data_IF_839926115154
#
_entry.id   IF_839926115154
#
_cell.length_a   1.000
_cell.length_b   1.000
_cell.length_c   1.000
_cell.angle_alpha   90.00
_cell.angle_beta   90.00
_cell.angle_gamma   90.00
#
_symmetry.space_group_name_H-M   'P 1'
#
loop_
_entity.id
_entity.type
_entity.pdbx_description
1 polymer ?
#
# COMPACT_ATOMS: atom_id res chain seq x y z
N UNK A 1 12.87 4.96 -13.60
CA UNK A 1 12.68 3.44 -13.32
C UNK A 1 11.40 3.70 -12.82
N UNK A 2 10.22 3.08 -13.18
CA UNK A 2 9.00 2.99 -12.67
C UNK A 2 9.17 1.61 -11.57
N UNK A 3 8.79 1.78 -10.03
CA UNK A 3 9.13 0.57 -9.14
C UNK A 3 8.26 -0.51 -9.46
N UNK A 4 8.30 -1.57 -9.93
CA UNK A 4 7.12 -2.73 -9.97
C UNK A 4 6.47 -2.73 -9.00
N UNK A 5 5.54 -3.19 -8.80
CA UNK A 5 4.36 -3.18 -7.72
C UNK A 5 4.74 -4.63 -6.54
N UNK A 6 5.58 -5.67 -7.33
CA UNK A 6 6.30 -6.41 -6.47
C UNK A 6 7.08 -5.54 -5.46
N UNK A 7 8.09 -4.57 -5.73
CA UNK A 7 8.81 -4.03 -4.94
C UNK A 7 8.32 -3.01 -4.38
N UNK A 8 7.21 -2.25 -4.60
CA UNK A 8 6.15 -1.37 -4.18
C UNK A 8 5.65 -2.04 -2.20
N UNK A 9 5.56 -3.43 -3.02
CA UNK A 9 4.49 -3.96 -1.73
C UNK A 9 5.62 -4.46 -0.65
N UNK A 10 6.95 -5.38 -1.20
CA UNK A 10 7.88 -5.86 -0.22
C UNK A 10 8.56 -4.32 0.75
N UNK A 11 8.46 -2.75 -0.18
CA UNK A 11 8.92 -2.08 0.99
C UNK A 11 7.60 -1.64 1.65
N UNK A 12 6.39 -1.85 1.71
CA UNK A 12 5.52 -1.21 2.26
C UNK A 12 5.48 -3.09 3.41
N UNK A 13 5.39 -3.59 3.45
CA UNK A 13 5.63 -4.91 4.65
C UNK A 13 6.96 -4.19 5.65
N UNK A 14 7.90 -3.87 4.70
CA UNK A 14 9.23 -3.88 5.75
C UNK A 14 8.60 -2.34 6.65
N UNK A 15 7.94 -1.17 6.46
CA UNK A 15 7.59 -0.32 7.17
C UNK A 15 6.83 -0.99 8.21
N UNK A 16 6.19 -2.33 8.01
CA UNK A 16 5.49 -2.42 9.32
C UNK A 16 5.87 -4.14 10.15
N UNK A 17 7.18 -3.76 9.29
CA UNK A 17 8.14 -5.26 10.06
C UNK A 17 7.62 -6.58 9.33
N UNK A 18 6.59 -6.58 8.47
CA UNK A 18 6.55 -8.09 8.16
C UNK A 18 7.57 -8.43 7.06
N UNK A 19 7.93 -9.63 7.14
CA UNK A 19 8.55 -10.45 6.08
C UNK A 19 7.83 -11.05 5.30
N UNK A 20 7.95 -10.76 3.72
CA UNK A 20 7.34 -11.20 2.73
C UNK A 20 7.93 -12.68 1.78
N UNK A 21 7.48 -13.64 2.64
CA UNK A 21 7.98 -14.98 1.46
C UNK A 21 7.03 -14.83 -0.07
N UNK A 22 7.62 -14.60 -1.26
CA UNK A 22 7.45 -14.93 -2.41
C UNK A 22 6.47 -16.47 -2.44
N UNK A 23 5.51 -16.82 -2.77
CA UNK A 23 5.02 -18.04 -3.45
C UNK A 23 5.24 -18.06 -4.63
N UNK A 24 6.14 -19.28 -4.12
CA UNK A 24 6.02 -19.99 -5.88
C UNK A 24 4.34 -21.03 -6.40
N UNK A 25 4.08 -20.45 -7.12
CA UNK A 25 2.52 -21.63 -7.24
C UNK A 25 2.54 -22.56 -8.18
N UNK A 26 2.96 -23.51 -7.73
CA UNK A 26 3.27 -25.04 -8.53
C UNK A 26 1.66 -25.42 -9.13
N UNK A 27 0.41 -24.61 -8.28
CA UNK A 27 -1.00 -25.29 -8.70
C UNK A 27 -1.65 -24.13 -8.84
N UNK A 28 -1.90 -23.49 -9.73
CA UNK A 28 -2.67 -22.63 -9.92
C UNK A 28 -3.94 -23.31 -11.43
N UNK A 29 -4.94 -24.07 -10.72
CA UNK A 29 -6.02 -23.97 -11.68
C UNK A 29 -7.03 -23.91 -12.21
N UNK A 30 -6.68 -21.89 -12.29
CA UNK A 30 -7.90 -21.24 -13.11
C UNK A 30 -7.18 -20.68 -13.89
N UNK A 31 -7.42 -20.39 -14.41
CA UNK A 31 -6.83 -19.13 -16.38
C UNK A 31 -7.85 -17.88 -16.08
N UNK A 32 -7.31 -17.04 -15.90
CA UNK A 32 -8.22 -15.62 -14.89
C UNK A 32 -7.65 -15.22 -13.49
N UNK A 33 -6.56 -16.03 -12.74
CA UNK A 33 -6.29 -15.80 -11.38
C UNK A 33 -5.15 -14.72 -11.58
N UNK A 34 -4.65 -14.08 -12.32
CA UNK A 34 -3.58 -13.08 -12.82
C UNK A 34 -3.61 -12.09 -10.89
N UNK A 35 -4.46 -12.29 -10.14
CA UNK A 35 -4.55 -11.28 -8.96
C UNK A 35 -3.23 -11.78 -8.04
N UNK A 36 -2.37 -12.71 -7.99
CA UNK A 36 -0.97 -13.19 -7.43
C UNK A 36 -0.04 -12.81 -7.50
N UNK A 37 -0.10 -11.39 -6.95
CA UNK A 37 1.10 -10.53 -6.32
C UNK A 37 1.10 -10.45 -4.50
N UNK A 38 0.43 -11.33 -3.85
CA UNK A 38 0.87 -11.50 -2.46
C UNK A 38 0.91 -12.24 -2.14
N UNK A 39 2.32 -11.92 -0.87
CA UNK A 39 2.66 -12.44 -0.17
C UNK A 39 2.39 -13.03 0.86
N UNK A 40 3.21 -14.34 1.47
CA UNK A 40 2.59 -14.80 2.58
C UNK A 40 3.13 -13.88 3.69
N UNK A 41 2.66 -13.59 4.49
CA UNK A 41 2.96 -12.47 5.80
C UNK A 41 3.03 -13.76 7.11
N UNK A 42 3.37 -13.91 8.23
CA UNK A 42 3.75 -14.15 10.04
C UNK A 42 2.14 -13.93 10.33
N UNK A 43 1.29 -15.42 10.40
CA UNK A 43 -0.02 -14.76 10.71
C UNK A 43 -0.28 -13.58 12.43
N UNK A 44 1.07 -13.73 12.94
CA UNK A 44 1.27 -13.29 14.13
C UNK A 44 1.33 -11.67 14.01
N UNK A 45 1.54 -11.42 12.82
CA UNK A 45 1.98 -10.00 12.68
C UNK A 45 1.40 -9.36 11.31
N UNK A 46 0.51 -10.43 10.86
CA UNK A 46 -1.19 -10.34 9.39
C UNK A 46 -1.45 -11.21 9.58
N UNK A 47 -3.01 -10.80 10.44
CA UNK A 47 -4.21 -11.37 10.65
C UNK A 47 -4.85 -12.19 9.27
N UNK A 48 -4.32 -12.43 7.92
CA UNK A 48 -4.89 -13.25 7.02
C UNK A 48 -3.43 -14.43 6.79
N UNK A 49 -2.27 -13.98 7.17
CA UNK A 49 -1.09 -14.75 6.69
C UNK A 49 -1.50 -14.47 5.49
N UNK A 50 -1.36 -13.56 4.65
CA UNK A 50 -1.45 -12.90 3.43
C UNK A 50 -1.85 -11.55 3.66
N UNK A 51 -0.65 -10.85 2.57
CA UNK A 51 -0.68 -9.34 2.52
C UNK A 51 -0.40 -9.40 0.83
N UNK A 52 -2.06 -8.81 0.51
CA UNK A 52 -2.16 -8.07 -1.07
C UNK A 52 -2.88 -6.97 -0.52
N UNK A 53 -2.50 -5.33 -0.41
CA UNK A 53 -3.04 -4.50 -0.07
C UNK A 53 -3.00 -3.40 -1.50
N UNK A 54 -3.05 -3.74 -2.69
CA UNK A 54 -3.29 -3.48 -3.80
C UNK A 54 -4.55 -3.44 -4.35
N UNK A 55 -5.26 -5.51 -3.67
CA UNK A 55 -6.39 -5.52 -3.96
C UNK A 55 -7.55 -5.92 -2.89
N UNK A 56 -6.45 -5.83 -2.02
CA UNK A 56 -7.58 -6.17 -0.45
C UNK A 56 -7.35 -4.78 -0.34
N UNK A 57 -8.86 -4.26 0.20
CA UNK A 57 -8.97 -3.11 1.01
C UNK A 57 -8.50 -3.14 2.64
N UNK A 58 -8.91 -4.31 2.95
CA UNK A 58 -8.96 -4.55 4.38
C UNK A 58 -7.13 -4.26 4.45
N UNK A 59 -5.90 -5.13 3.84
CA UNK A 59 -4.86 -4.59 3.83
C UNK A 59 -4.21 -3.19 3.63
N UNK A 60 -4.46 -2.65 2.62
CA UNK A 60 -4.75 -1.62 2.70
C UNK A 60 -4.94 -0.74 3.49
N UNK A 61 -6.35 -0.95 4.29
CA UNK A 61 -6.74 -0.40 5.89
C UNK A 61 -6.12 -0.42 6.62
N UNK A 62 -5.27 -1.74 7.22
CA UNK A 62 -4.18 -2.08 7.81
C UNK A 62 -2.86 -1.51 7.65
N UNK A 63 -2.17 -1.36 6.61
CA UNK A 63 -1.12 -0.26 6.48
C UNK A 63 -1.61 0.99 6.99
N UNK A 64 -2.57 1.89 6.56
CA UNK A 64 -3.01 3.03 6.76
C UNK A 64 -3.12 3.36 8.37
N UNK A 65 -3.56 2.86 8.91
CA UNK A 65 -4.10 2.51 10.41
C UNK A 65 -2.92 2.36 11.06
N UNK A 66 -1.87 1.29 11.04
CA UNK A 66 -0.69 1.17 11.86
C UNK A 66 0.68 2.13 11.42
N UNK A 67 0.21 2.82 10.28
CA UNK A 67 1.51 3.56 9.93
C UNK A 67 1.01 5.13 9.86
N UNK A 68 -0.06 5.28 10.62
CA UNK A 68 -0.80 7.18 10.42
C UNK A 68 -0.85 7.29 9.34
N UNK A 69 -1.21 6.84 8.21
CA UNK A 69 -1.81 7.25 6.77
C UNK A 69 -2.63 7.60 6.27
N UNK A 70 -3.26 9.00 6.26
CA UNK A 70 -4.19 9.90 6.35
C UNK A 70 -4.65 9.36 4.39
N UNK A 71 -5.92 9.53 3.96
CA UNK A 71 -6.53 9.48 2.70
C UNK A 71 -7.28 10.91 3.01
N UNK A 72 -6.87 11.95 1.98
CA UNK A 72 -7.37 13.26 2.13
C UNK A 72 -7.38 13.80 0.52
N UNK A 73 -8.95 14.36 0.17
CA UNK A 73 -8.95 15.16 -0.99
C UNK A 73 -7.72 16.28 -1.26
N UNK A 74 -7.23 16.30 -2.63
CA UNK A 74 -5.88 16.85 -2.73
C UNK A 74 -7.10 18.52 -2.81
N UNK A 75 -6.31 19.44 -2.13
CA UNK A 75 -6.91 20.74 -2.02
C UNK A 75 -6.92 21.66 -3.22
N UNK A 76 -6.88 21.27 -3.90
CA UNK A 76 -6.46 22.35 -5.35
C UNK A 76 -7.83 21.91 -6.18
N UNK A 77 -9.01 22.72 -6.22
CA UNK A 77 -10.35 22.58 -7.31
C UNK A 77 -10.17 21.81 -8.65
N UNK A 78 -9.23 21.80 -9.12
CA UNK A 78 -8.58 20.93 -10.48
C UNK A 78 -8.41 19.63 -10.28
N UNK A 79 -7.74 18.79 -8.89
CA UNK A 79 -7.34 17.78 -8.69
C UNK A 79 -8.79 16.91 -7.99
N UNK A 80 -9.69 17.94 -7.77
CA UNK A 80 -10.95 17.15 -6.78
C UNK A 80 -11.30 16.08 -8.02
N UNK A 81 -11.46 14.40 -7.65
CA UNK A 81 -11.58 13.81 -8.34
C UNK A 81 -10.94 12.63 -9.33
N UNK A 82 -9.71 13.75 -9.83
CA UNK A 82 -8.56 12.84 -10.71
C UNK A 82 -7.59 12.07 -9.99
N UNK A 83 -7.24 13.07 -8.68
CA UNK A 83 -6.36 12.12 -7.84
C UNK A 83 -6.87 12.01 -6.70
N UNK A 84 -5.95 10.82 -5.56
CA UNK A 84 -6.01 10.79 -4.14
C UNK A 84 -4.53 10.81 -3.75
N UNK A 85 -4.87 11.59 -2.15
CA UNK A 85 -3.23 11.81 -1.90
C UNK A 85 -3.70 10.91 -0.45
N UNK A 86 -2.35 10.44 -0.51
CA UNK A 86 -1.97 9.65 0.96
C UNK A 86 -1.03 10.72 1.57
N UNK A 87 -1.19 11.38 3.36
CA UNK A 87 -0.16 11.81 3.70
C UNK A 87 0.45 10.66 5.14
N UNK A 88 1.22 11.16 5.20
CA UNK A 88 2.02 10.15 6.29
C UNK A 88 3.24 11.06 6.75
N UNK A 89 4.11 10.18 7.85
CA UNK A 89 4.95 10.42 8.64
C UNK A 89 5.82 10.31 7.92
N UNK A 90 7.19 10.68 7.68
CA UNK A 90 8.03 9.89 6.98
C UNK A 90 9.01 8.85 7.49
N UNK A 91 8.96 9.34 9.40
CA UNK A 91 9.56 7.63 9.75
C UNK A 91 8.27 6.71 10.25
N UNK A 92 7.07 6.93 9.57
CA UNK A 92 6.15 5.97 9.83
C UNK A 92 5.47 6.64 11.71
N UNK A 93 6.07 7.30 12.44
CA UNK A 93 5.38 8.02 13.86
C UNK A 93 4.58 8.58 13.41
N UNK A 94 3.18 8.02 13.52
CA UNK A 94 1.82 8.80 14.12
C UNK A 94 1.72 9.99 14.90
N UNK A 95 2.79 10.19 15.57
CA UNK A 95 2.55 11.36 16.92
C UNK A 95 3.64 12.29 16.32
N UNK A 96 3.63 12.30 15.24
CA UNK A 96 4.73 13.38 14.48
C UNK A 96 4.04 14.68 13.83
N UNK A 97 4.44 15.74 14.03
CA UNK A 97 4.08 17.14 12.38
C UNK A 97 4.17 17.05 11.90
N UNK A 98 5.28 16.66 11.40
CA UNK A 98 5.75 16.75 9.94
C UNK A 98 4.70 15.77 8.92
N UNK A 99 4.03 16.17 7.84
CA UNK A 99 3.45 15.35 7.13
C UNK A 99 4.05 15.46 5.74
N UNK A 100 4.61 14.31 5.07
CA UNK A 100 4.66 14.45 3.60
C UNK A 100 3.60 13.73 2.74
N UNK A 101 3.80 13.51 1.43
CA UNK A 101 2.24 13.07 0.76
C UNK A 101 2.39 12.38 -0.10
N UNK A 102 1.60 11.20 -1.02
CA UNK A 102 2.37 10.73 -2.10
C UNK A 102 0.69 11.11 -2.83
N UNK A 103 0.71 10.93 -3.79
CA UNK A 103 -0.43 11.40 -5.19
C UNK A 103 -0.84 10.41 -5.69
N UNK A 104 -2.09 9.37 -6.14
CA UNK A 104 -2.01 8.37 -7.34
C UNK A 104 -3.09 9.06 -8.12
N UNK A 105 -2.92 8.96 -9.12
CA UNK A 105 -4.33 9.55 -10.47
C UNK A 105 -4.84 8.42 -10.44
N UNK A 106 -6.33 8.78 -10.41
CA UNK A 106 -7.30 8.07 -10.82
C UNK A 106 -7.65 7.46 -12.11
N UNK A 107 -7.76 6.09 -12.62
CA UNK A 107 -7.37 5.57 -13.62
C UNK A 107 -9.11 4.65 -13.41
N UNK A 108 -9.60 5.16 -15.05
CA UNK A 108 -10.54 4.73 -15.41
C UNK A 108 -11.78 4.85 -14.19
N UNK A 109 -12.11 6.20 -13.58
CA UNK A 109 -12.73 6.76 -12.34
C UNK A 109 -12.70 5.40 -11.42
N UNK A 110 -12.17 4.79 -11.09
CA UNK A 110 -12.15 3.50 -10.34
C UNK A 110 -10.83 4.46 -8.90
N UNK A 111 -11.57 4.89 -7.77
CA UNK A 111 -10.70 5.63 -6.71
C UNK A 111 -10.41 4.57 -5.56
N UNK A 112 -11.25 3.28 -5.97
CA UNK A 112 -10.99 2.42 -4.73
C UNK A 112 -9.41 2.05 -4.85
N UNK A 113 -9.10 1.64 -5.85
CA UNK A 113 -7.84 1.41 -6.94
C UNK A 113 -6.85 2.59 -6.46
N UNK A 114 -7.33 3.89 -7.01
CA UNK A 114 -6.18 4.68 -6.51
C UNK A 114 -5.75 4.61 -5.12
N UNK A 115 -7.02 4.77 -4.31
CA UNK A 115 -6.80 5.06 -2.71
C UNK A 115 -5.72 3.96 -2.06
N UNK A 116 -6.14 2.59 -2.22
CA UNK A 116 -5.29 1.65 -1.87
C UNK A 116 -3.60 1.74 -2.61
N UNK A 117 -3.52 2.09 -3.62
CA UNK A 117 -2.41 2.22 -4.59
C UNK A 117 -1.70 3.38 -3.83
N UNK A 118 -2.50 4.46 -3.28
CA UNK A 118 -1.71 6.04 -2.41
C UNK A 118 -1.36 5.50 -1.10
N UNK A 119 -2.31 4.73 -0.57
CA UNK A 119 -1.55 4.42 0.68
C UNK A 119 -0.36 3.38 0.77
N UNK A 120 -0.38 2.14 -0.11
CA UNK A 120 1.06 0.96 -0.30
C UNK A 120 2.14 1.97 -0.86
N UNK A 121 1.98 3.09 -1.52
CA UNK A 121 3.25 4.30 -2.05
C UNK A 121 3.37 4.77 -0.93
N UNK A 122 2.63 5.34 0.23
CA UNK A 122 2.80 6.34 1.37
C UNK A 122 3.58 5.13 2.29
N UNK A 123 3.08 3.86 2.19
CA UNK A 123 3.91 2.70 2.95
C UNK A 123 5.13 2.91 2.89
N UNK A 124 5.14 2.17 1.75
CA UNK A 124 6.62 2.20 0.92
C UNK A 124 7.73 2.88 0.93
N UNK A 125 7.42 4.26 0.51
CA UNK A 125 8.16 5.55 1.06
C UNK A 125 8.40 5.48 2.51
N UNK A 126 7.61 4.71 3.53
CA UNK A 126 8.00 4.95 4.66
C UNK A 126 9.33 4.15 5.19
N UNK A 127 8.92 2.14 4.49
CA UNK A 127 9.78 1.34 4.60
C UNK A 127 11.08 1.53 3.82
N UNK A 128 11.11 2.57 2.65
CA UNK A 128 12.37 2.93 2.28
C UNK A 128 13.11 3.74 3.41
N UNK A 129 12.46 4.66 4.13
CA UNK A 129 13.66 5.26 4.92
C UNK A 129 13.45 4.51 6.13
N UNK A 130 13.13 3.49 6.47
CA UNK A 130 13.95 2.40 7.79
C UNK A 130 15.10 1.96 7.07
N UNK A 131 15.65 2.21 8.32
CA UNK A 131 17.43 1.38 8.42
C UNK A 131 17.36 -0.13 7.43
#
# INVERSE_FOLDING_TARGET
MTETDQELLKLAAKAVGVSLNPMEIKNVNFQGDDRFIGFLAEVEKWPKGWFSPLTDDGDALRLAVRLGIESRKPSRARSVGTVVQAWYPPDGNPNRSACVHVSEHVRNGDRLEATRRAIVRAAAEIGRAMP
#
